data_IF_718637663929
#
_entry.id   IF_718637663929
#
_cell.length_a   1.000
_cell.length_b   1.000
_cell.length_c   1.000
_cell.angle_alpha   90.00
_cell.angle_beta   90.00
_cell.angle_gamma   90.00
#
_symmetry.space_group_name_H-M   'P 1'
#
loop_
_entity.id
_entity.type
_entity.pdbx_description
1 polymer ?
#
# COMPACT_ATOMS: atom_id res chain seq x y z
N UNK A 1 7.33 6.65 -11.88
CA UNK A 1 5.28 7.17 -11.62
C UNK A 1 4.54 7.41 -13.16
N UNK A 2 3.35 7.02 -12.76
CA UNK A 2 2.19 7.37 -14.03
C UNK A 2 0.85 8.04 -12.86
N UNK A 3 -0.03 8.79 -13.54
CA UNK A 3 -0.21 9.89 -12.50
C UNK A 3 -1.85 9.98 -13.74
N UNK A 4 -3.16 9.08 -13.03
CA UNK A 4 -4.45 9.48 -13.24
C UNK A 4 -5.29 10.22 -12.92
N UNK A 5 -5.66 11.56 -13.58
CA UNK A 5 -6.61 12.32 -12.94
C UNK A 5 -8.08 12.63 -13.32
N UNK A 6 -8.53 12.44 -12.94
CA UNK A 6 -10.45 12.70 -12.98
C UNK A 6 -10.62 13.93 -14.18
N UNK A 7 -11.25 13.52 -14.94
CA UNK A 7 -11.63 14.84 -16.24
C UNK A 7 -11.95 16.25 -15.47
N UNK A 8 -13.04 15.99 -14.49
CA UNK A 8 -13.57 17.11 -13.80
C UNK A 8 -12.37 18.04 -12.95
N UNK A 9 -12.44 19.29 -12.88
CA UNK A 9 -11.81 20.54 -12.23
C UNK A 9 -11.97 19.78 -10.34
N UNK A 10 -10.54 19.99 -9.67
CA UNK A 10 -10.87 20.19 -7.83
C UNK A 10 -9.79 19.63 -7.88
N UNK A 11 -9.26 19.86 -6.46
CA UNK A 11 -8.53 20.06 -5.35
C UNK A 11 -8.41 19.17 -4.15
N UNK A 12 -7.52 18.90 -3.74
CA UNK A 12 -7.38 18.16 -2.35
C UNK A 12 -8.13 16.51 -2.56
N UNK A 13 -8.00 16.13 -3.74
CA UNK A 13 -8.58 14.80 -3.76
C UNK A 13 -7.68 13.69 -3.46
N UNK A 14 -8.50 12.20 -2.82
CA UNK A 14 -7.91 11.68 -2.47
C UNK A 14 -6.90 10.61 -3.26
N UNK A 15 -5.92 10.29 -2.80
CA UNK A 15 -4.85 9.45 -3.84
C UNK A 15 -4.87 8.07 -3.45
N UNK A 16 -4.46 6.95 -4.70
CA UNK A 16 -4.68 5.92 -4.54
C UNK A 16 -3.20 5.80 -5.06
N UNK A 17 -2.14 5.14 -4.68
CA UNK A 17 -0.92 4.67 -5.31
C UNK A 17 -1.02 3.44 -4.84
N UNK A 18 -0.93 2.58 -6.66
CA UNK A 18 -0.79 1.51 -6.93
C UNK A 18 1.07 0.72 -6.98
N UNK A 19 0.96 -0.19 -6.32
CA UNK A 19 1.96 -1.09 -6.35
C UNK A 19 1.82 -2.67 -7.25
N UNK A 20 3.01 -2.30 -8.22
CA UNK A 20 2.93 -3.82 -8.73
C UNK A 20 3.10 -5.37 -8.43
N UNK A 21 2.46 -6.33 -8.68
CA UNK A 21 3.07 -6.97 -8.34
C UNK A 21 4.22 -7.82 -9.37
N UNK A 22 4.75 -9.48 -9.05
CA UNK A 22 5.42 -10.14 -10.13
C UNK A 22 6.53 -10.55 -9.45
N UNK A 23 6.36 -10.99 -8.32
CA UNK A 23 7.92 -11.58 -7.71
C UNK A 23 8.96 -10.41 -7.26
N UNK A 24 8.96 -9.37 -6.86
CA UNK A 24 10.07 -8.22 -7.00
C UNK A 24 11.04 -8.56 -7.69
N UNK A 25 10.35 -9.12 -9.07
CA UNK A 25 11.84 -9.71 -10.15
C UNK A 25 11.00 -8.96 -11.39
N UNK A 26 9.80 -8.95 -11.78
CA UNK A 26 8.85 -8.50 -13.16
C UNK A 26 8.01 -7.34 -12.73
N UNK A 27 6.94 -7.14 -13.97
CA UNK A 27 6.14 -6.26 -13.72
C UNK A 27 6.40 -4.77 -13.82
N UNK A 28 5.60 -3.69 -14.09
CA UNK A 28 5.71 -2.76 -14.54
C UNK A 28 4.19 -1.69 -14.24
N UNK A 29 4.88 -0.47 -13.80
CA UNK A 29 3.18 0.39 -13.58
C UNK A 29 1.81 0.47 -14.29
N UNK A 30 2.24 -0.10 -15.85
CA UNK A 30 1.49 -0.21 -16.68
C UNK A 30 0.41 -1.37 -16.49
N UNK A 31 0.88 -2.45 -16.19
CA UNK A 31 0.37 -3.87 -15.97
C UNK A 31 -0.47 -4.30 -15.30
N UNK A 32 -0.89 -3.94 -14.20
CA UNK A 32 -1.99 -4.49 -12.91
C UNK A 32 -2.20 -3.18 -12.35
N UNK A 33 -3.05 -3.43 -11.50
CA UNK A 33 -4.20 -2.81 -10.95
C UNK A 33 -5.01 -1.68 -12.07
N UNK A 34 -4.89 -1.77 -13.05
CA UNK A 34 -5.30 -0.85 -13.73
C UNK A 34 -7.04 -0.43 -13.08
N UNK A 35 -7.66 -2.03 -13.29
CA UNK A 35 -9.44 -1.53 -13.12
C UNK A 35 -9.54 -0.93 -11.56
N UNK A 36 -8.69 -1.22 -10.72
CA UNK A 36 -9.15 -0.59 -9.45
C UNK A 36 -8.48 1.01 -9.46
N UNK A 37 -7.60 1.43 -9.98
CA UNK A 37 -7.25 2.82 -10.10
C UNK A 37 -8.38 3.31 -11.29
N UNK A 38 -8.38 2.42 -12.20
CA UNK A 38 -10.07 3.86 -13.51
C UNK A 38 -10.89 3.79 -12.78
N UNK A 39 -11.34 2.80 -11.92
CA UNK A 39 -12.59 2.92 -11.00
C UNK A 39 -12.73 3.77 -9.83
N UNK A 40 -11.21 3.77 -9.16
CA UNK A 40 -11.23 5.30 -8.47
C UNK A 40 -11.38 6.68 -8.95
N UNK A 41 -10.50 6.76 -10.00
CA UNK A 41 -10.27 8.20 -10.58
C UNK A 41 -11.65 8.47 -10.99
N UNK A 42 -12.66 7.49 -11.70
CA UNK A 42 -14.08 7.53 -12.00
C UNK A 42 -14.81 8.29 -10.75
N UNK A 43 -14.46 7.99 -9.13
CA UNK A 43 -15.15 7.62 -8.43
C UNK A 43 -13.94 9.23 -7.66
N UNK A 44 -13.71 10.14 -8.45
CA UNK A 44 -13.15 11.18 -8.37
C UNK A 44 -11.59 11.40 -7.35
N UNK A 45 -10.88 10.21 -7.60
CA UNK A 45 -9.50 10.17 -6.81
C UNK A 45 -8.66 10.04 -7.92
N UNK A 46 -7.05 10.57 -7.19
CA UNK A 46 -6.36 10.72 -8.20
C UNK A 46 -5.39 9.19 -8.35
N UNK A 47 -5.27 9.06 -9.16
CA UNK A 47 -4.52 7.66 -9.36
C UNK A 47 -3.10 7.69 -9.70
N UNK A 48 -2.07 6.95 -8.71
CA UNK A 48 -0.63 6.95 -9.18
C UNK A 48 0.35 5.38 -9.12
N UNK A 49 0.12 4.98 -10.51
CA UNK A 49 1.17 4.13 -10.45
C UNK A 49 2.65 4.05 -10.47
N UNK A 50 3.07 2.79 -10.06
CA UNK A 50 4.73 3.11 -9.47
C UNK A 50 5.25 1.85 -10.23
N UNK A 51 6.73 1.84 -10.31
CA UNK A 51 7.57 1.12 -10.92
C UNK A 51 8.76 1.27 -9.40
N UNK A 52 9.24 0.05 -9.00
CA UNK A 52 10.22 0.06 -7.99
C UNK A 52 11.71 -0.47 -8.95
N UNK A 53 12.76 -0.65 -8.31
CA UNK A 53 13.79 -1.73 -8.26
C UNK A 53 13.46 -3.22 -8.54
N UNK A 54 14.05 -4.01 -9.08
CA UNK A 54 13.74 -5.31 -9.40
C UNK A 54 14.70 -6.11 -9.29
N UNK A 55 14.80 -6.96 -8.26
CA UNK A 55 15.47 -7.95 -8.01
C UNK A 55 16.11 -9.21 -9.91
N UNK A 56 16.49 -9.86 -10.24
CA UNK A 56 18.09 -9.68 -9.02
C UNK A 56 19.17 -8.76 -8.99
N UNK A 57 18.88 -7.72 -10.08
CA UNK A 57 19.83 -6.43 -10.14
C UNK A 57 19.62 -5.83 -8.85
N UNK A 58 18.44 -5.44 -8.28
CA UNK A 58 18.77 -4.42 -7.00
C UNK A 58 17.96 -5.58 -5.89
N UNK A 59 19.27 -6.13 -4.98
CA UNK A 59 18.30 -6.92 -3.58
C UNK A 59 17.47 -6.24 -2.95
N UNK A 60 16.41 -6.96 -2.45
CA UNK A 60 15.73 -6.50 -1.14
C UNK A 60 16.93 -5.83 -0.02
N UNK A 61 16.08 -4.37 0.51
CA UNK A 61 14.77 -4.20 0.72
C UNK A 61 15.09 -2.73 -0.41
N UNK A 62 16.00 -2.89 -1.74
CA UNK A 62 15.61 -1.47 -2.53
C UNK A 62 13.68 -1.53 -3.04
N UNK A 63 13.35 -2.45 -3.13
CA UNK A 63 12.01 -2.63 -3.34
C UNK A 63 11.00 -1.18 -2.26
N UNK A 64 11.19 -1.75 -1.19
CA UNK A 64 10.75 -1.21 -0.33
C UNK A 64 10.89 0.64 -0.28
N UNK A 65 12.27 0.56 -0.21
CA UNK A 65 12.86 2.02 -0.25
C UNK A 65 12.11 2.85 -1.45
N UNK A 66 12.02 1.99 -2.56
CA UNK A 66 11.64 2.69 -3.79
C UNK A 66 10.23 3.17 -3.71
N UNK A 67 9.54 2.47 -2.88
CA UNK A 67 7.99 2.35 -2.67
C UNK A 67 8.17 3.77 -1.50
N UNK A 68 8.12 3.80 -0.62
CA UNK A 68 8.72 4.70 0.14
C UNK A 68 9.47 6.17 -0.50
N UNK A 69 10.00 6.25 -1.42
CA UNK A 69 10.33 7.49 -2.02
C UNK A 69 9.15 7.69 -2.63
N UNK A 70 8.28 6.75 -3.10
CA UNK A 70 7.45 7.20 -4.14
C UNK A 70 6.13 7.98 -3.49
N UNK A 71 6.01 7.48 -1.74
CA UNK A 71 5.09 8.21 -1.01
C UNK A 71 5.35 9.46 -0.76
N UNK A 72 6.83 9.29 -0.36
CA UNK A 72 7.28 10.85 -0.15
C UNK A 72 7.39 11.93 -1.72
N UNK A 73 7.54 11.12 -3.00
CA UNK A 73 7.51 12.50 -3.80
C UNK A 73 5.74 12.62 -4.01
N UNK A 74 4.70 11.75 -3.89
CA UNK A 74 3.07 12.07 -3.61
C UNK A 74 3.22 12.87 -2.71
N UNK A 75 3.53 12.76 -1.30
CA UNK A 75 3.11 13.70 -0.48
C UNK A 75 3.94 15.19 -1.12
N UNK A 76 4.69 15.45 -1.76
CA UNK A 76 5.91 17.13 -1.95
C UNK A 76 4.88 17.60 -3.22
N UNK A 77 4.49 17.00 -4.21
CA UNK A 77 4.22 17.38 -5.63
C UNK A 77 2.72 16.93 -5.96
N UNK A 78 1.72 15.98 -5.45
CA UNK A 78 0.95 15.60 -6.25
C UNK A 78 -0.42 16.88 -6.22
N UNK A 79 -0.37 17.91 -5.07
CA UNK A 79 -1.45 19.24 -5.47
C UNK A 79 -1.43 19.72 -6.53
N UNK A 80 0.10 19.56 -7.25
CA UNK A 80 0.10 20.12 -8.76
C UNK A 80 -0.73 19.50 -9.36
N UNK A 81 -1.59 18.23 -9.39
CA UNK A 81 -1.95 16.98 -10.02
C UNK A 81 -3.38 17.32 -9.43
N UNK A 82 -3.74 17.87 -8.36
CA UNK A 82 -5.16 18.00 -7.66
C UNK A 82 -5.41 17.27 -6.90
N UNK A 83 -4.60 16.37 -6.30
CA UNK A 83 -4.37 15.43 -5.00
C UNK A 83 -4.13 16.07 -3.76
N UNK A 84 -4.37 15.08 -2.73
CA UNK A 84 -3.82 15.65 -1.30
C UNK A 84 -3.25 14.88 -0.60
N UNK A 85 -2.25 15.49 -0.80
CA UNK A 85 -0.70 14.52 0.34
C UNK A 85 -0.96 14.17 1.41
N UNK A 86 -2.09 14.46 1.77
CA UNK A 86 -2.71 14.47 3.23
C UNK A 86 -3.53 13.21 3.51
N UNK A 87 -4.27 12.80 2.27
CA UNK A 87 -4.57 11.35 1.90
C UNK A 87 -4.55 10.70 1.42
N UNK A 88 -3.69 9.78 1.32
CA UNK A 88 -2.95 8.63 0.64
C UNK A 88 -3.07 7.34 0.89
N UNK A 89 -3.50 6.26 0.03
CA UNK A 89 -3.22 5.04 0.44
C UNK A 89 -2.69 4.04 -0.43
N UNK A 90 -2.18 3.23 0.41
CA UNK A 90 -2.08 2.28 -0.75
C UNK A 90 -1.89 0.66 -1.19
N UNK A 91 -2.06 0.28 -2.21
CA UNK A 91 -2.70 -0.82 -2.53
C UNK A 91 -1.42 -1.33 -3.86
N UNK A 92 -2.08 -2.90 -3.91
CA UNK A 92 -1.04 -4.11 -4.79
C UNK A 92 -1.33 -5.26 -4.57
N UNK A 93 -0.87 -6.32 -5.32
CA UNK A 93 -1.12 -7.34 -5.67
C UNK A 93 0.38 -8.12 -5.11
N UNK A 94 0.13 -9.64 -4.17
CA UNK A 94 1.48 -10.18 -4.33
C UNK A 94 2.85 -9.36 -3.72
N UNK A 95 3.71 -9.67 -4.66
CA UNK A 95 5.34 -9.10 -3.93
C UNK A 95 4.39 -7.26 -3.95
N UNK A 96 3.86 -6.60 -4.50
CA UNK A 96 3.05 -5.41 -4.43
C UNK A 96 1.99 -5.03 -3.53
N UNK A 97 1.74 -6.01 -2.84
CA UNK A 97 0.49 -6.13 -1.70
C UNK A 97 1.48 -6.17 -0.50
N UNK A 98 2.48 -6.92 -0.58
CA UNK A 98 3.80 -7.63 0.42
C UNK A 98 4.55 -5.86 0.55
N UNK A 99 5.09 -5.03 -0.17
CA UNK A 99 5.36 -3.81 0.01
C UNK A 99 4.38 -2.71 0.19
N UNK A 100 2.82 -2.92 0.01
CA UNK A 100 2.02 -2.15 -0.24
C UNK A 100 1.40 -2.57 1.93
N UNK A 101 1.99 -3.65 2.23
CA UNK A 101 1.28 -4.18 3.87
C UNK A 101 2.63 -2.98 4.80
N UNK A 102 4.39 -3.52 4.59
CA UNK A 102 5.19 -3.09 4.86
C UNK A 102 5.35 -1.24 5.09
N UNK A 103 4.78 -0.51 3.95
CA UNK A 103 4.64 0.92 3.17
C UNK A 103 3.38 1.12 4.39
N UNK A 104 2.46 0.88 5.34
CA UNK A 104 1.63 0.77 6.17
C UNK A 104 1.59 0.34 7.55
N UNK A 105 2.84 -0.39 7.91
CA UNK A 105 3.27 -1.06 8.92
C UNK A 105 4.82 -0.30 9.39
N UNK A 106 5.72 0.63 8.39
CA UNK A 106 7.20 1.27 8.67
C UNK A 106 7.29 2.67 8.54
N UNK A 107 5.66 3.49 8.45
CA UNK A 107 6.22 4.47 8.45
C UNK A 107 7.17 5.05 9.41
N UNK A 108 7.95 6.33 9.01
CA UNK A 108 9.26 6.49 9.90
C UNK A 108 10.35 5.58 10.25
N UNK A 109 10.17 4.51 9.42
CA UNK A 109 11.39 3.58 9.68
C UNK A 109 12.74 4.14 8.77
N UNK A 110 13.81 4.76 9.65
CA UNK A 110 14.76 5.81 9.29
C UNK A 110 15.71 5.16 8.25
N UNK A 111 15.59 3.65 7.85
CA UNK A 111 17.15 2.99 7.11
C UNK A 111 16.32 2.56 5.99
N UNK A 112 14.97 2.58 5.57
CA UNK A 112 14.42 3.04 4.48
C UNK A 112 14.10 4.30 3.74
N UNK A 113 14.35 4.87 4.34
CA UNK A 113 14.10 6.73 3.96
C UNK A 113 15.55 7.52 3.80
N UNK A 114 16.49 6.75 3.26
CA UNK A 114 17.66 7.42 2.81
C UNK A 114 17.60 8.73 2.01
N UNK A 115 17.94 10.10 2.19
CA UNK A 115 17.65 11.04 1.84
C UNK A 115 16.52 11.52 1.35
N UNK A 116 15.59 11.14 2.16
CA UNK A 116 14.30 11.54 1.98
C UNK A 116 13.52 11.74 4.17
N UNK A 117 14.23 11.65 4.97
CA UNK A 117 14.56 11.06 6.18
C UNK A 117 13.11 11.95 7.07
N UNK A 118 13.35 13.57 6.69
CA UNK A 118 12.07 14.54 6.96
C UNK A 118 10.92 14.28 6.37
N UNK A 119 10.52 13.63 5.34
CA UNK A 119 9.38 13.50 5.03
C UNK A 119 8.54 12.40 5.87
N UNK A 120 7.25 12.85 5.94
CA UNK A 120 6.29 11.36 6.45
C UNK A 120 5.92 10.81 5.48
N UNK A 121 6.51 9.16 5.20
CA UNK A 121 6.28 8.39 4.82
C UNK A 121 4.44 7.60 5.32
N UNK A 122 3.87 8.03 6.36
CA UNK A 122 2.42 7.33 6.67
C UNK A 122 1.78 7.66 5.55
N UNK A 123 0.64 6.19 5.79
CA UNK A 123 -0.69 6.11 4.59
C UNK A 123 -1.63 6.10 5.68
N UNK A 124 -3.02 6.55 4.88
CA UNK A 124 -4.14 6.42 5.57
C UNK A 124 -5.44 5.11 5.42
N UNK A 125 -4.21 4.59 4.74
CA UNK A 125 -4.93 2.86 4.82
C UNK A 125 -4.22 2.44 3.25
N UNK A 126 -4.42 1.15 4.05
CA UNK A 126 -3.71 -0.06 3.00
C UNK A 126 -4.84 -1.33 2.82
N UNK A 127 -5.44 -0.94 0.83
CA UNK A 127 -5.75 -2.28 0.36
C UNK A 127 -4.54 -3.62 0.00
N UNK A 128 -4.40 -4.47 0.29
CA UNK A 128 -3.36 -5.94 0.15
C UNK A 128 -4.41 -7.21 -0.82
N UNK A 129 -3.96 -7.44 -1.76
CA UNK A 129 -4.33 -8.57 -2.64
C UNK A 129 -2.87 -9.43 -2.64
N UNK A 130 -3.81 -10.62 -2.01
CA UNK A 130 -3.03 -12.19 -1.92
C UNK A 130 -1.59 -12.07 -1.49
N UNK A 131 -1.52 -10.58 -0.34
CA UNK A 131 -0.47 -10.39 0.01
C UNK A 131 1.01 -11.21 0.53
N UNK A 132 2.12 -11.40 0.19
CA UNK A 132 3.30 -12.20 1.06
C UNK A 132 3.46 -11.58 2.60
N UNK A 133 3.35 -11.98 3.42
CA UNK A 133 3.31 -11.66 4.67
C UNK A 133 4.58 -11.98 5.82
N UNK A 134 4.98 -12.89 5.27
CA UNK A 134 6.32 -13.53 5.85
C UNK A 134 7.14 -14.04 5.09
N UNK A 135 8.81 -13.63 5.16
CA UNK A 135 9.98 -14.05 4.11
C UNK A 135 10.43 -15.37 5.08
N UNK A 136 10.32 -15.41 6.25
CA UNK A 136 10.85 -16.04 7.11
C UNK A 136 10.50 -17.58 7.05
N UNK A 137 9.32 -17.58 6.28
CA UNK A 137 8.24 -18.93 7.10
C UNK A 137 8.31 -19.43 8.60
N UNK A 138 8.50 -18.53 9.53
CA UNK A 138 7.93 -19.27 10.89
C UNK A 138 7.48 -19.69 10.86
N UNK A 139 6.20 -20.37 10.56
CA UNK A 139 5.32 -21.40 11.08
C UNK A 139 5.24 -22.35 10.10
N UNK A 140 6.16 -22.15 9.35
CA UNK A 140 6.39 -23.79 8.58
C UNK A 140 5.31 -23.95 7.49
N UNK A 141 4.77 -22.99 7.29
CA UNK A 141 3.49 -23.26 6.24
C UNK A 141 3.49 -23.64 4.81
N UNK A 142 5.03 -23.05 4.65
CA UNK A 142 5.37 -23.07 3.45
C UNK A 142 6.04 -24.45 3.29
N UNK A 143 5.92 -25.92 3.05
CA UNK A 143 6.45 -27.12 3.27
C UNK A 143 7.08 -27.13 1.52
N UNK A 144 7.27 -26.49 0.92
CA UNK A 144 8.05 -26.18 -0.55
C UNK A 144 9.48 -25.94 -0.30
N UNK A 145 10.73 -25.95 0.04
CA UNK A 145 12.43 -25.06 0.25
C UNK A 145 12.39 -24.79 -0.96
N UNK A 146 11.42 -24.47 -2.23
CA UNK A 146 11.43 -23.81 -3.47
C UNK A 146 11.26 -22.35 -3.35
N UNK A 147 10.18 -22.36 -2.60
CA UNK A 147 9.76 -20.75 -2.37
C UNK A 147 11.20 -19.72 -1.27
N UNK A 148 11.04 -20.62 -0.51
CA UNK A 148 12.29 -20.26 0.59
C UNK A 148 13.78 -19.98 -0.62
N UNK A 149 13.67 -20.65 -1.08
CA UNK A 149 15.39 -20.78 -1.93
C UNK A 149 15.07 -19.70 -2.94
N UNK A 150 13.95 -19.50 -3.14
CA UNK A 150 13.42 -18.54 -4.56
C UNK A 150 13.98 -17.12 -3.64
N UNK A 151 13.12 -16.69 -2.38
CA UNK A 151 13.57 -15.56 -1.33
C UNK A 151 14.92 -15.35 -1.36
N UNK A 152 15.78 -16.22 -0.59
CA UNK A 152 16.92 -16.27 -0.16
C UNK A 152 17.58 -15.93 -1.36
N UNK A 153 17.80 -16.92 -2.81
CA UNK A 153 19.18 -17.07 -3.70
C UNK A 153 18.45 -15.24 -5.01
N UNK A 154 17.48 -14.97 -5.02
CA UNK A 154 16.51 -14.03 -5.92
C UNK A 154 16.51 -12.76 -5.63
N UNK A 155 16.00 -12.46 -4.22
CA UNK A 155 15.36 -11.21 -3.88
C UNK A 155 16.69 -11.10 -2.95
N UNK A 156 16.45 -11.73 -1.85
CA UNK A 156 17.40 -11.18 -0.86
C UNK A 156 19.00 -11.19 -1.12
N UNK A 157 19.33 -12.36 -1.82
CA UNK A 157 20.62 -12.50 -2.39
C UNK A 157 21.69 -12.93 -0.98
N UNK A 158 20.96 -12.97 0.15
CA UNK A 158 21.63 -14.03 1.15
C UNK A 158 21.23 -15.13 1.74
N UNK A 159 21.55 -16.02 2.76
CA UNK A 159 20.95 -16.79 3.38
C UNK A 159 20.21 -16.51 4.47
N UNK A 160 19.05 -17.14 5.03
CA UNK A 160 18.66 -16.39 6.33
C UNK A 160 19.50 -16.35 7.37
N UNK A 161 20.40 -17.43 7.67
CA UNK A 161 21.13 -17.75 8.73
C UNK A 161 22.39 -16.54 8.55
N UNK A 162 22.51 -15.84 7.14
CA UNK A 162 23.85 -14.74 7.19
C UNK A 162 23.15 -13.38 7.42
N UNK A 163 21.97 -13.27 7.05
CA UNK A 163 21.49 -11.73 7.36
C UNK A 163 19.56 -12.32 7.76
N UNK A 164 19.36 -12.54 8.96
CA UNK A 164 18.29 -12.95 9.47
C UNK A 164 17.49 -11.53 9.68
N UNK A 165 18.23 -10.62 9.90
CA UNK A 165 16.96 -9.20 9.97
C UNK A 165 16.81 -8.93 8.85
N UNK A 166 17.69 -9.13 7.73
CA UNK A 166 16.56 -8.83 6.40
C UNK A 166 15.40 -9.66 6.03
N UNK A 167 15.51 -10.89 6.77
CA UNK A 167 14.29 -11.38 6.65
C UNK A 167 13.26 -11.27 7.52
N UNK A 168 13.58 -10.50 8.57
CA UNK A 168 12.70 -10.58 9.55
C UNK A 168 12.30 -8.61 9.09
N UNK A 169 12.71 -7.93 8.76
CA UNK A 169 12.62 -7.16 8.46
C UNK A 169 11.60 -6.52 7.27
N UNK A 170 12.14 -7.71 6.39
CA UNK A 170 11.32 -7.75 5.08
C UNK A 170 9.69 -8.63 5.34
N UNK A 171 9.80 -8.76 6.73
CA UNK A 171 8.09 -9.82 6.96
C UNK A 171 7.09 -8.77 7.63
N UNK A 172 6.16 -8.78 6.72
CA UNK A 172 4.72 -8.15 7.75
C UNK A 172 4.65 -8.31 8.92
N UNK A 173 4.30 -9.67 9.13
CA UNK A 173 4.25 -9.98 9.98
C UNK A 173 5.23 -10.19 11.24
N UNK A 174 6.65 -9.82 11.25
CA UNK A 174 7.50 -9.20 12.23
C UNK A 174 7.25 -7.89 12.63
N UNK A 175 6.24 -7.18 11.73
CA UNK A 175 6.49 -5.75 12.12
C UNK A 175 5.35 -5.62 13.27
N UNK A 176 4.01 -6.53 12.72
CA UNK A 176 2.96 -6.08 14.47
C UNK A 176 3.43 -6.74 15.32
N UNK A 177 4.36 -7.25 15.70
CA UNK A 177 4.52 -7.73 16.84
C UNK A 177 6.02 -6.73 17.58
N UNK A 178 5.82 -5.65 16.92
CA UNK A 178 7.47 -4.35 17.38
C UNK A 178 6.12 -3.16 18.23
N UNK A 179 6.88 -3.04 18.95
CA UNK A 179 6.00 -2.39 20.06
C UNK A 179 5.07 -0.95 19.14
N UNK A 180 4.36 -0.55 19.35
CA UNK A 180 3.59 0.59 19.32
C UNK A 180 3.10 0.56 17.33
N UNK A 181 3.47 -0.33 16.53
CA UNK A 181 3.47 -1.03 14.98
C UNK A 181 1.97 -1.02 14.82
N UNK A 182 1.04 -1.83 15.94
CA UNK A 182 0.20 -2.87 15.17
C UNK A 182 -0.87 -1.50 15.92
N UNK A 183 -0.50 -0.86 16.62
CA UNK A 183 -1.67 0.45 17.56
C UNK A 183 -1.99 1.78 16.29
N UNK A 184 -0.85 1.95 16.04
CA UNK A 184 -0.52 3.05 15.18
C UNK A 184 -0.81 2.81 13.48
N UNK A 185 -0.67 1.53 13.20
CA UNK A 185 -1.13 0.80 11.81
C UNK A 185 -2.37 1.83 11.50
N UNK A 186 -2.46 2.13 9.84
CA UNK A 186 -3.99 2.69 9.18
C UNK A 186 -4.70 1.50 9.09
N UNK A 187 -5.98 1.74 8.72
CA UNK A 187 -6.74 0.85 8.27
C UNK A 187 -6.38 -0.30 6.84
N UNK A 188 -6.37 -1.70 7.31
CA UNK A 188 -6.16 -2.24 6.13
C UNK A 188 -7.61 -2.95 5.56
N UNK A 189 -7.43 -3.31 4.01
CA UNK A 189 -8.04 -4.31 3.56
C UNK A 189 -7.34 -5.22 3.10
N UNK A 190 -7.96 -6.56 3.46
CA UNK A 190 -6.85 -7.83 2.83
C UNK A 190 -7.56 -8.70 2.01
N UNK A 191 -7.08 -9.13 0.66
CA UNK A 191 -8.01 -9.90 0.05
C UNK A 191 -7.33 -11.26 -0.21
N UNK A 192 -8.08 -12.34 0.04
CA UNK A 192 -7.09 -13.60 -0.41
C UNK A 192 -7.74 -14.69 -1.22
N UNK A 193 -7.46 -15.41 -2.22
CA UNK A 193 -8.11 -16.28 -2.72
C UNK A 193 -7.90 -17.99 -2.31
N UNK A 194 -8.80 -18.26 -2.15
CA UNK A 194 -9.07 -19.63 -1.15
C UNK A 194 -7.93 -20.28 -1.95
N UNK A 195 -8.18 -20.62 -3.05
CA UNK A 195 -7.22 -21.54 -3.73
C UNK A 195 -5.87 -21.12 -4.72
N UNK A 196 -5.11 -20.32 -3.82
CA UNK A 196 -3.96 -19.42 -4.41
C UNK A 196 -3.01 -20.47 -3.97
N UNK A 197 -2.19 -20.43 -5.23
CA UNK A 197 -1.26 -21.74 -5.37
C UNK A 197 0.22 -21.18 -4.81
N UNK A 198 0.24 -19.74 -4.99
CA UNK A 198 1.63 -18.97 -4.96
C UNK A 198 1.71 -18.20 -3.38
N UNK A 199 0.65 -17.67 -3.08
CA UNK A 199 0.60 -17.55 -1.75
C UNK A 199 -0.12 -17.87 -0.78
N UNK A 200 0.40 -19.00 -0.10
CA UNK A 200 -1.22 -19.48 0.76
C UNK A 200 -1.79 -18.97 1.64
N UNK A 201 -3.32 -19.60 1.54
CA UNK A 201 -4.30 -18.54 1.87
C UNK A 201 -3.93 -19.12 3.60
N UNK A 202 -3.53 -19.90 4.11
CA UNK A 202 -2.90 -20.30 5.38
C UNK A 202 -2.36 -19.45 6.04
N UNK A 203 -1.29 -18.80 5.26
CA UNK A 203 -0.22 -17.64 5.48
C UNK A 203 -0.61 -16.37 5.96
N UNK A 204 -1.79 -16.20 5.44
CA UNK A 204 -2.31 -14.95 5.49
C UNK A 204 -3.63 -14.73 6.14
N UNK A 205 -4.12 -15.75 6.73
CA UNK A 205 -5.06 -16.08 7.78
C UNK A 205 -4.21 -16.22 8.60
N UNK A 206 -3.28 -16.37 8.69
CA UNK A 206 -2.24 -16.50 10.30
C UNK A 206 -1.61 -14.72 10.39
N UNK A 207 -1.30 -14.34 9.72
CA UNK A 207 -0.95 -12.91 9.20
C UNK A 207 -2.13 -12.21 10.09
N UNK A 208 -3.32 -12.42 9.56
CA UNK A 208 -4.55 -11.39 10.02
C UNK A 208 -4.99 -11.99 11.41
N UNK A 209 -4.53 -13.58 11.63
CA UNK A 209 -5.48 -13.78 12.96
C UNK A 209 -4.30 -13.37 14.42
N UNK A 210 -3.42 -13.19 13.99
CA UNK A 210 -2.37 -12.01 14.74
C UNK A 210 -2.13 -10.67 14.87
N UNK A 211 -2.68 -10.15 13.77
CA UNK A 211 -2.62 -8.54 13.54
C UNK A 211 -4.16 -8.12 14.34
N UNK A 212 -5.31 -8.30 14.04
CA UNK A 212 -6.48 -8.43 14.42
C UNK A 212 -6.67 -7.70 15.74
N UNK A 213 -5.81 -8.56 16.56
CA UNK A 213 -6.20 -8.36 17.95
C UNK A 213 -5.08 -7.43 18.61
N UNK A 214 -4.46 -7.11 17.82
CA UNK A 214 -3.51 -6.11 17.89
C UNK A 214 -3.34 -4.83 17.79
N UNK A 215 -4.40 -4.26 16.41
CA UNK A 215 -4.55 -3.19 15.65
C UNK A 215 -5.93 -2.56 16.52
N UNK A 216 -5.27 -1.58 16.81
CA UNK A 216 -6.53 -0.08 17.00
C UNK A 216 -7.50 0.22 16.13
N UNK A 217 -7.78 -0.42 14.71
CA UNK A 217 -8.42 0.33 13.62
C UNK A 217 -8.77 -0.97 13.02
N UNK A 218 -10.24 -0.89 12.14
CA UNK A 218 -10.63 -2.04 11.78
C UNK A 218 -9.73 -2.71 10.64
N UNK A 219 -9.29 -3.88 11.24
CA UNK A 219 -8.73 -5.06 9.94
C UNK A 219 -9.77 -5.87 8.97
N UNK A 220 -10.37 -5.41 8.07
CA UNK A 220 -11.18 -6.41 7.08
C UNK A 220 -10.02 -7.17 6.54
N UNK A 221 -10.38 -8.78 6.52
CA UNK A 221 -10.28 -9.77 5.94
C UNK A 221 -11.38 -10.26 4.86
N UNK A 222 -10.98 -10.41 3.37
CA UNK A 222 -12.30 -11.19 2.75
C UNK A 222 -11.27 -12.57 2.00
N UNK A 223 -12.03 -13.51 1.97
CA UNK A 223 -11.07 -14.59 1.46
C UNK A 223 -12.81 -14.98 -0.24
N UNK A 224 -11.86 -15.25 -1.04
CA UNK A 224 -12.84 -14.82 -2.72
C UNK A 224 -12.95 -16.78 -2.80
N UNK A 225 -13.66 -17.15 -2.88
CA UNK A 225 -13.89 -18.55 -2.83
C UNK A 225 -13.78 -19.27 -4.17
N UNK A 226 -12.87 -20.00 -4.08
CA UNK A 226 -11.87 -20.99 -5.42
C UNK A 226 -10.97 -19.86 -6.16
N UNK A 227 -11.03 -18.80 -5.90
CA UNK A 227 -9.87 -17.58 -6.68
C UNK A 227 -8.58 -18.32 -6.78
N UNK A 228 -8.15 -17.90 -7.79
CA UNK A 228 -6.50 -18.19 -7.91
C UNK A 228 -5.94 -17.12 -7.62
N UNK A 229 -4.66 -17.57 -7.30
CA UNK A 229 -3.59 -15.95 -7.27
C UNK A 229 -3.61 -15.03 -8.55
N UNK A 230 -3.65 -13.33 -8.03
CA UNK A 230 -4.00 -12.59 -9.25
C UNK A 230 -5.27 -12.91 -10.14
N UNK A 231 -6.42 -12.73 -9.56
CA UNK A 231 -7.75 -13.03 -10.00
C UNK A 231 -8.16 -11.63 -10.61
N UNK A 232 -7.84 -10.39 -9.76
CA UNK A 232 -8.37 -9.35 -10.66
C UNK A 232 -7.43 -8.76 -11.74
N UNK A 233 -6.65 -9.71 -12.37
CA UNK A 233 -6.40 -9.26 -13.52
C UNK A 233 -7.12 -9.48 -14.41
N UNK A 234 -8.10 -10.64 -14.66
CA UNK A 234 -8.76 -10.63 -15.39
C UNK A 234 -10.50 -10.47 -15.02
N UNK A 235 -11.59 -9.98 -16.20
CA UNK A 235 -12.15 -10.07 -15.94
C UNK A 235 -13.12 -10.90 -15.62
N UNK A 236 -13.66 -11.21 -14.74
CA UNK A 236 -14.29 -12.33 -13.85
C UNK A 236 -15.61 -11.77 -13.11
N UNK A 237 -16.43 -12.56 -12.57
CA UNK A 237 -17.28 -11.80 -11.13
C UNK A 237 -16.58 -11.90 -9.84
N UNK A 238 -15.57 -12.53 -9.89
CA UNK A 238 -14.49 -12.07 -8.43
C UNK A 238 -13.96 -10.55 -8.63
N UNK A 239 -13.23 -10.21 -9.89
CA UNK A 239 -13.03 -9.02 -10.37
C UNK A 239 -14.22 -8.03 -9.56
N UNK A 240 -15.20 -8.01 -10.47
CA UNK A 240 -16.21 -7.17 -10.44
C UNK A 240 -16.21 -7.15 -9.03
N UNK A 241 -16.83 -7.89 -8.07
CA UNK A 241 -16.90 -8.21 -6.19
C UNK A 241 -15.99 -7.63 -5.56
N UNK A 242 -14.50 -7.72 -6.01
CA UNK A 242 -13.23 -7.36 -5.36
C UNK A 242 -13.46 -5.71 -5.53
N UNK A 243 -13.59 -5.40 -6.90
CA UNK A 243 -13.89 -3.66 -7.04
C UNK A 243 -14.80 -3.05 -6.29
N UNK A 244 -15.90 -3.80 -6.39
CA UNK A 244 -17.16 -2.97 -5.37
C UNK A 244 -16.42 -3.17 -4.39
N UNK A 245 -16.12 -4.22 -3.55
CA UNK A 245 -15.58 -3.96 -1.84
C UNK A 245 -14.56 -3.36 -1.77
N UNK A 246 -13.99 -3.14 -2.61
CA UNK A 246 -12.26 -2.32 -2.22
C UNK A 246 -12.77 -0.83 -2.56
N UNK A 247 -13.73 0.00 -3.74
CA UNK A 247 -14.28 0.69 -3.55
C UNK A 247 -14.91 1.54 -2.97
N UNK A 248 -15.91 0.58 -2.25
CA UNK A 248 -16.25 0.75 -1.27
C UNK A 248 -15.73 1.17 0.60
N UNK A 249 -14.81 0.50 0.60
CA UNK A 249 -13.45 0.06 1.21
C UNK A 249 -12.94 1.54 1.48
N UNK A 250 -12.93 1.89 0.53
CA UNK A 250 -11.81 2.98 -0.04
C UNK A 250 -12.59 4.40 0.24
N UNK A 251 -13.82 4.12 0.29
CA UNK A 251 -14.71 5.71 -0.07
C UNK A 251 -14.97 5.67 1.67
N UNK A 252 -15.01 4.30 2.52
CA UNK A 252 -15.08 4.54 3.68
C UNK A 252 -13.89 4.84 4.52
N UNK A 253 -12.54 4.56 4.38
CA UNK A 253 -11.37 5.29 4.71
C UNK A 253 -11.60 6.49 4.81
N UNK A 254 -11.44 7.17 3.31
CA UNK A 254 -11.72 8.59 3.24
C UNK A 254 -12.81 9.29 4.27
N UNK A 255 -13.65 9.05 4.00
CA UNK A 255 -15.18 9.38 5.47
C UNK A 255 -14.39 9.44 6.47
N UNK A 256 -13.83 8.19 6.97
CA UNK A 256 -13.37 8.20 8.67
C UNK A 256 -12.48 8.94 8.67
N UNK A 257 -11.35 9.13 7.86
CA UNK A 257 -10.38 10.57 7.91
C UNK A 257 -10.80 12.03 7.86
N UNK A 258 -12.11 12.20 6.76
CA UNK A 258 -12.28 13.67 6.91
C UNK A 258 -13.25 13.67 8.58
N UNK A 259 -13.73 13.05 8.69
CA UNK A 259 -13.97 12.47 10.27
C UNK A 259 -13.19 12.85 11.66
N UNK A 260 -12.36 12.31 11.65
CA UNK A 260 -11.39 12.79 12.35
C UNK A 260 -10.76 14.22 12.18
N UNK A 261 -10.32 14.66 10.89
CA UNK A 261 -9.81 15.90 10.97
C UNK A 261 -10.74 16.82 11.27
N UNK A 262 -12.06 16.69 10.97
CA UNK A 262 -12.95 17.88 11.52
C UNK A 262 -12.92 18.08 13.21
N UNK A 263 -12.88 16.51 14.05
CA UNK A 263 -13.14 16.83 15.18
C UNK A 263 -11.87 17.25 15.49
N UNK A 264 -10.49 16.69 15.06
CA UNK A 264 -9.50 17.75 15.54
C UNK A 264 -9.30 19.17 15.24
N UNK A 265 -9.84 20.26 15.30
CA UNK A 265 -10.69 21.24 14.97
C UNK A 265 -9.11 21.70 13.49
N UNK A 266 -8.80 20.86 13.01
CA UNK A 266 -7.41 21.38 12.05
C UNK A 266 -7.99 21.76 10.61
N UNK A 267 -8.84 23.05 10.90
CA UNK A 267 -9.41 24.13 9.78
C UNK A 267 -8.31 25.00 9.30
N UNK A 268 -7.45 24.35 8.79
CA UNK A 268 -6.71 25.50 7.70
C UNK A 268 -8.21 26.22 7.39
N UNK A 269 -7.97 27.98 8.23
CA UNK A 269 -9.08 28.97 7.23
C UNK A 269 -8.48 29.05 5.75
N UNK A 270 -9.24 29.02 5.14
CA UNK A 270 -9.28 29.79 3.60
C UNK A 270 -8.40 31.30 3.75
N UNK A 271 -7.20 30.95 3.25
CA UNK A 271 -7.17 32.82 3.25
C UNK A 271 -8.14 33.78 3.34
N UNK A 272 -7.50 34.84 4.11
CA UNK A 272 -8.44 36.03 4.72
C UNK A 272 -8.00 36.76 3.60
N UNK A 273 -9.44 37.15 2.47
CA UNK A 273 -9.11 38.08 1.38
C UNK A 273 -8.24 39.45 1.97
N UNK A 274 -7.61 39.83 1.52
CA UNK A 274 -6.83 41.02 2.04
C UNK A 274 -7.88 42.11 1.34
N UNK A 275 -8.44 43.18 2.77
CA UNK A 275 -9.38 43.88 2.61
C UNK A 275 -8.67 45.31 1.93
N UNK A 276 -7.62 45.64 1.55
CA UNK A 276 -6.80 46.27 1.09
C UNK A 276 -5.80 46.91 -0.18
N UNK A 277 -6.90 46.06 -1.27
CA UNK A 277 -6.47 46.71 -2.54
C UNK A 277 -7.69 47.72 -3.23
N UNK A 278 -6.93 48.81 -2.34
CA UNK A 278 -7.28 50.46 -2.96
C UNK A 278 -7.68 50.27 -4.31
N UNK A 279 -8.91 50.96 -4.63
CA UNK A 279 -9.32 51.94 -5.87
C UNK A 279 -8.46 52.63 -6.50
N UNK A 280 -7.39 51.96 -7.92
CA UNK A 280 -6.71 53.53 -8.46
C UNK A 280 -8.51 54.52 -8.84
N UNK A 281 -7.81 55.75 -8.02
CA UNK A 281 -7.99 57.31 -9.01
C UNK A 281 -7.51 57.56 -9.81
N UNK A 282 -8.55 57.93 -10.66
CA UNK A 282 -8.65 58.66 -11.54
C UNK A 282 -8.04 58.20 -13.28
#
# INVERSE_FOLDING_TARGET
LDIYTPVTQGARRPVLLHVHGGAWMMGHKSHQGQPLLHRMVELGWVGVSINYRLAPRDAYPAQIIDVKKAIAWVKTHIEEYGGDPDFVVVTGGSAGGHLSLLAGLTSGHADWQAGFEGVDTAVQGVLAMYPVVDLTNRHGIRQQARMDGFISRKIIQQTREAAPEVFEDGSPISWIHREGVAESAPPFFIVQGTHDSLVWVEEVRRFVAEFAPLSSVPLVYAELPRAQHAFEIFHSPRTSHFLNAGSAWLEWVRAQHAEKSAASGDRSEPPTADPHRGSPHD
#
